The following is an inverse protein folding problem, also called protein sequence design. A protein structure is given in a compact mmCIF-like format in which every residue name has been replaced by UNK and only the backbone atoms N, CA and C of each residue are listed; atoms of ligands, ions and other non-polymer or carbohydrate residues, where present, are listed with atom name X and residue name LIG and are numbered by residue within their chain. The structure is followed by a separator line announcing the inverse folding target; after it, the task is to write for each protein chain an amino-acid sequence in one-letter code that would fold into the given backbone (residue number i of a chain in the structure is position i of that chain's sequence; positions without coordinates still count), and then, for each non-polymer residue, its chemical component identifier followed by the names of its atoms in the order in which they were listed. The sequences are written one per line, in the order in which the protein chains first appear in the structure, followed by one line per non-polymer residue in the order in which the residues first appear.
data_IF_803135497703
#
_entry.id   IF_803135497703
#
_cell.length_a   1.000
_cell.length_b   1.000
_cell.length_c   1.000
_cell.angle_alpha   90.00
_cell.angle_beta   90.00
_cell.angle_gamma   90.00
#
_symmetry.space_group_name_H-M   'P 1'
#
loop_
_entity.id
_entity.type
_entity.pdbx_description
1 polymer ?
#
# COMPACT_ATOMS: atom_id res chain seq x y z
N UNK A 1 -37.27 32.55 -7.13
CA UNK A 1 -36.23 32.79 -8.48
C UNK A 1 -34.79 32.76 -7.86
N UNK A 2 -34.32 32.23 -6.68
CA UNK A 2 -33.26 32.31 -6.23
C UNK A 2 -31.93 31.42 -6.00
N UNK A 3 -32.71 30.17 -6.59
CA UNK A 3 -31.65 28.79 -6.75
C UNK A 3 -30.46 28.59 -8.37
N UNK A 4 -30.66 29.51 -9.36
CA UNK A 4 -29.70 29.26 -10.46
C UNK A 4 -28.55 30.15 -10.20
N UNK A 5 -28.44 30.94 -9.53
CA UNK A 5 -26.97 31.65 -9.41
C UNK A 5 -25.84 31.45 -8.28
N UNK A 6 -25.92 29.87 -7.71
CA UNK A 6 -24.96 29.87 -6.56
C UNK A 6 -24.07 28.22 -7.59
N UNK A 7 -24.55 27.97 -8.12
CA UNK A 7 -24.11 26.38 -8.95
C UNK A 7 -22.72 26.90 -9.93
N UNK A 8 -22.95 28.26 -10.71
CA UNK A 8 -22.49 29.17 -11.67
C UNK A 8 -20.87 29.25 -10.88
N UNK A 9 -21.27 29.78 -9.54
CA UNK A 9 -20.09 30.51 -9.13
C UNK A 9 -18.81 29.14 -8.39
N UNK A 10 -19.03 28.16 -8.16
CA UNK A 10 -18.11 26.93 -7.62
C UNK A 10 -17.71 26.00 -8.81
N UNK A 11 -18.31 25.86 -9.81
CA UNK A 11 -17.65 25.40 -11.26
C UNK A 11 -16.85 26.70 -11.81
N UNK A 12 -16.45 27.35 -11.84
CA UNK A 12 -15.46 28.78 -12.41
C UNK A 12 -14.41 28.81 -11.24
N UNK A 13 -14.66 28.40 -10.10
CA UNK A 13 -13.39 28.59 -9.11
C UNK A 13 -12.43 27.34 -8.83
N UNK A 14 -12.90 26.06 -9.38
CA UNK A 14 -12.46 24.92 -9.33
C UNK A 14 -11.53 24.58 -10.94
N UNK A 15 -11.44 25.20 -11.96
CA UNK A 15 -10.36 25.51 -13.09
C UNK A 15 -9.59 26.29 -13.11
N UNK A 16 -9.63 26.70 -12.03
CA UNK A 16 -8.46 28.06 -11.66
C UNK A 16 -7.24 27.78 -10.67
N UNK A 17 -7.44 26.70 -9.94
CA UNK A 17 -6.24 26.29 -9.16
C UNK A 17 -4.86 25.01 -9.96
N UNK A 18 -5.22 24.78 -10.81
CA UNK A 18 -4.66 23.87 -11.65
C UNK A 18 -3.58 24.54 -12.76
N UNK A 19 -3.57 25.63 -12.66
CA UNK A 19 -2.58 26.45 -13.28
C UNK A 19 -0.94 26.71 -13.15
N UNK A 20 -0.38 26.18 -11.94
CA UNK A 20 0.75 26.56 -11.35
C UNK A 20 1.81 25.37 -11.27
N UNK A 21 1.07 24.35 -11.10
CA UNK A 21 2.20 23.20 -11.52
C UNK A 21 2.07 22.55 -13.03
N UNK A 22 2.57 23.50 -13.78
CA UNK A 22 3.15 22.82 -14.79
C UNK A 22 4.27 23.39 -15.48
N UNK A 23 5.36 22.64 -14.39
CA UNK A 23 7.10 22.20 -14.91
C UNK A 23 7.43 21.30 -14.85
N UNK A 24 8.10 21.34 -16.32
CA UNK A 24 8.85 20.19 -16.81
C UNK A 24 7.70 19.18 -17.65
N UNK A 25 7.25 19.28 -18.45
CA UNK A 25 6.70 18.40 -20.01
C UNK A 25 8.18 18.38 -20.27
N UNK A 26 9.11 17.01 -20.10
CA UNK A 26 10.44 16.77 -21.12
C UNK A 26 9.65 17.12 -22.27
N UNK A 27 10.88 17.46 -23.39
CA UNK A 27 11.10 17.69 -24.90
C UNK A 27 10.81 16.84 -25.86
N UNK A 28 10.60 15.63 -25.19
CA UNK A 28 10.34 14.17 -25.70
C UNK A 28 9.02 13.77 -26.17
N UNK A 29 8.42 14.49 -25.23
CA UNK A 29 6.52 14.59 -25.20
C UNK A 29 6.54 15.02 -26.63
N UNK A 30 6.28 16.25 -26.61
CA UNK A 30 6.48 17.40 -28.02
C UNK A 30 6.65 16.74 -29.05
N UNK A 31 7.50 15.79 -29.37
CA UNK A 31 8.25 15.30 -30.48
C UNK A 31 7.08 14.00 -31.18
N UNK A 32 6.59 13.40 -29.81
CA UNK A 32 5.89 12.33 -30.28
C UNK A 32 4.50 12.30 -30.67
N UNK A 33 3.64 13.54 -30.32
CA UNK A 33 2.73 14.32 -30.62
C UNK A 33 2.16 14.78 -31.80
N UNK A 34 3.85 15.40 -32.24
CA UNK A 34 4.21 16.01 -33.61
C UNK A 34 4.20 15.26 -34.91
N UNK A 35 4.67 13.79 -34.68
CA UNK A 35 4.59 12.57 -35.70
C UNK A 35 3.47 11.90 -35.80
N UNK A 36 2.59 11.77 -34.67
CA UNK A 36 1.16 11.27 -35.10
C UNK A 36 0.35 12.26 -36.16
N UNK A 37 0.62 13.77 -35.98
CA UNK A 37 -0.15 14.58 -36.38
C UNK A 37 0.57 15.04 -38.01
N UNK A 38 1.64 14.53 -38.41
CA UNK A 38 1.95 14.87 -39.62
C UNK A 38 1.47 13.29 -40.59
N UNK A 39 0.74 12.24 -39.75
CA UNK A 39 0.78 10.81 -40.58
C UNK A 39 -0.95 10.36 -41.55
N UNK A 40 -1.76 11.83 -40.96
CA UNK A 40 -2.88 11.67 -41.12
C UNK A 40 -3.65 12.51 -42.33
N UNK A 41 -2.68 13.40 -42.75
CA UNK A 41 -3.34 14.20 -44.49
C UNK A 41 -2.56 13.65 -45.41
N UNK A 42 -2.66 12.29 -45.77
CA UNK A 42 -2.67 11.73 -47.16
C UNK A 42 -3.72 10.45 -47.21
N UNK A 43 -4.87 10.53 -46.45
CA UNK A 43 -5.91 9.84 -47.52
C UNK A 43 -7.11 10.51 -48.02
N UNK A 44 -7.16 9.88 -49.39
CA UNK A 44 -7.64 10.33 -51.28
C UNK A 44 -8.98 10.41 -50.13
N UNK A 45 -10.50 11.32 -50.48
CA UNK A 45 -11.00 11.50 -50.20
C UNK A 45 -11.93 10.57 -50.62
N UNK A 46 -12.56 9.16 -49.86
CA UNK A 46 -13.53 8.18 -50.38
C UNK A 46 -14.63 8.67 -51.00
N UNK A 47 -14.75 8.33 -52.25
CA UNK A 47 -16.06 8.80 -52.82
C UNK A 47 -16.65 7.47 -53.24
N UNK A 48 -17.75 6.79 -52.24
CA UNK A 48 -18.66 5.55 -52.30
C UNK A 48 -19.34 5.37 -53.59
N UNK A 49 -19.46 6.48 -54.30
CA UNK A 49 -20.02 6.20 -55.63
C UNK A 49 -19.64 6.08 -56.87
N UNK A 50 -17.68 6.19 -56.86
CA UNK A 50 -17.09 6.09 -57.91
C UNK A 50 -16.10 5.03 -57.76
N UNK A 51 -16.46 4.47 -56.40
CA UNK A 51 -15.39 3.25 -56.25
C UNK A 51 -16.06 1.81 -56.22
N UNK A 52 -14.84 1.07 -57.01
CA UNK A 52 -15.17 -0.30 -57.36
C UNK A 52 -15.49 -1.14 -56.28
N UNK A 53 -16.74 -2.59 -56.09
CA UNK A 53 -17.07 -2.99 -54.95
C UNK A 53 -16.12 -3.95 -54.54
N UNK A 54 -14.88 -3.89 -55.53
CA UNK A 54 -13.93 -5.05 -54.36
C UNK A 54 -13.08 -3.59 -53.29
N UNK A 55 -12.74 -2.96 -54.35
CA UNK A 55 -12.27 -1.64 -53.43
C UNK A 55 -12.65 -0.75 -52.06
N UNK A 56 -14.13 -1.20 -52.07
CA UNK A 56 -14.93 -0.65 -51.00
C UNK A 56 -15.07 -1.83 -49.77
N UNK A 57 -14.45 -3.35 -50.43
CA UNK A 57 -14.91 -4.32 -49.51
C UNK A 57 -13.57 -4.43 -48.74
N UNK A 58 -12.47 -4.15 -49.62
CA UNK A 58 -11.07 -4.19 -49.09
C UNK A 58 -11.23 -2.99 -47.78
N UNK A 59 -11.55 -1.86 -47.49
CA UNK A 59 -11.43 -1.04 -46.99
C UNK A 59 -12.24 -1.32 -45.85
N UNK A 60 -13.05 -2.08 -45.88
CA UNK A 60 -14.26 -2.63 -44.65
C UNK A 60 -14.00 -3.48 -44.16
N UNK A 61 -12.65 -4.02 -44.53
CA UNK A 61 -11.99 -5.57 -44.12
C UNK A 61 -10.78 -4.87 -43.16
N UNK A 62 -9.94 -3.84 -43.52
CA UNK A 62 -8.97 -3.32 -42.55
C UNK A 62 -9.59 -2.46 -41.68
N UNK A 63 -10.51 -1.49 -41.64
CA UNK A 63 -10.79 -0.97 -40.69
C UNK A 63 -11.90 -2.02 -39.91
N UNK A 64 -12.28 -2.98 -40.39
CA UNK A 64 -12.59 -4.16 -39.21
C UNK A 64 -11.75 -5.05 -38.60
N UNK A 65 -10.57 -4.74 -39.08
CA UNK A 65 -9.43 -5.67 -38.43
C UNK A 65 -8.44 -4.50 -37.43
N UNK A 66 -8.10 -3.32 -38.01
CA UNK A 66 -8.33 -1.98 -36.48
C UNK A 66 -8.91 -2.47 -35.95
N UNK A 67 -10.12 -1.98 -36.01
CA UNK A 67 -10.72 -2.15 -34.60
C UNK A 67 -11.16 -3.04 -34.07
N UNK A 68 -10.67 -4.58 -34.48
CA UNK A 68 -10.49 -5.82 -33.33
C UNK A 68 -9.12 -5.84 -32.71
N UNK A 69 -8.25 -4.56 -33.59
CA UNK A 69 -6.82 -4.78 -32.93
C UNK A 69 -7.27 -3.95 -31.87
N UNK A 70 -7.51 -2.47 -31.99
CA UNK A 70 -7.65 -1.70 -30.97
C UNK A 70 -8.53 -1.74 -30.01
N UNK A 71 -9.55 -2.83 -30.03
CA UNK A 71 -10.62 -3.36 -29.08
C UNK A 71 -9.81 -4.81 -28.04
N UNK A 72 -9.01 -5.32 -28.41
CA UNK A 72 -7.74 -5.73 -28.01
C UNK A 72 -6.96 -5.49 -27.26
N UNK A 73 -6.56 -4.66 -27.81
CA UNK A 73 -5.56 -3.61 -27.36
C UNK A 73 -6.11 -3.02 -25.49
N UNK A 74 -7.45 -2.76 -25.88
CA UNK A 74 -8.37 -1.41 -24.80
C UNK A 74 -8.53 -2.55 -24.06
N UNK A 75 -8.82 -3.60 -24.29
CA UNK A 75 -9.75 -5.12 -23.30
C UNK A 75 -7.96 -5.18 -22.07
N UNK A 76 -6.88 -5.11 -23.02
CA UNK A 76 -5.17 -5.97 -22.69
C UNK A 76 -5.28 -4.95 -21.33
N UNK A 77 -5.23 -3.48 -21.87
CA UNK A 77 -4.67 -2.24 -20.92
C UNK A 77 -5.70 -2.33 -19.91
N UNK A 78 -6.96 -2.45 -20.07
CA UNK A 78 -7.83 -2.64 -19.16
C UNK A 78 -7.45 -3.52 -17.84
N UNK A 79 -7.77 -4.51 -18.33
CA UNK A 79 -6.54 -5.59 -17.62
C UNK A 79 -5.47 -5.25 -16.99
N UNK A 80 -4.65 -5.02 -17.51
CA UNK A 80 -3.35 -4.41 -16.62
C UNK A 80 -3.58 -3.11 -15.94
N UNK A 81 -4.99 -2.13 -16.15
CA UNK A 81 -4.82 -1.55 -15.37
C UNK A 81 -5.74 -2.14 -13.45
N UNK A 82 -6.66 -3.03 -14.07
CA UNK A 82 -6.86 -3.88 -13.06
C UNK A 82 -6.48 -4.72 -12.24
N UNK A 83 -5.08 -5.28 -12.48
CA UNK A 83 -4.17 -5.92 -12.14
C UNK A 83 -3.54 -5.03 -11.12
N UNK A 84 -2.59 -3.83 -11.34
CA UNK A 84 -2.12 -2.85 -10.99
C UNK A 84 -2.88 -2.62 -9.68
N UNK A 85 -4.18 -1.90 -9.88
CA UNK A 85 -5.14 -1.52 -9.22
C UNK A 85 -5.40 -2.62 -7.71
N UNK A 86 -4.91 -3.98 -7.95
CA UNK A 86 -5.22 -4.82 -6.83
C UNK A 86 -4.46 -5.19 -6.17
N UNK A 87 -2.71 -4.48 -6.82
CA UNK A 87 -1.30 -4.98 -6.90
C UNK A 87 -1.21 -3.80 -5.59
N UNK A 88 -1.63 -2.25 -5.71
CA UNK A 88 -1.76 -1.23 -5.19
C UNK A 88 -2.29 -1.23 -3.92
N UNK A 89 -3.15 -1.90 -4.02
CA UNK A 89 -4.25 -2.39 -2.86
C UNK A 89 -3.95 -3.31 -1.54
N UNK A 90 -2.57 -4.50 -2.39
CA UNK A 90 -2.42 -4.97 -1.49
C UNK A 90 -1.25 -4.76 -0.39
N UNK A 91 -0.29 -3.49 -1.58
CA UNK A 91 0.57 -3.04 -1.13
C UNK A 91 0.51 -2.19 0.07
N UNK A 92 -0.72 -1.27 -0.38
CA UNK A 92 -0.73 -0.41 0.76
C UNK A 92 -1.64 -0.93 2.06
N UNK A 93 -2.00 -2.31 1.70
CA UNK A 93 -2.72 -3.10 3.07
C UNK A 93 -1.37 -2.73 3.74
N UNK A 94 -0.62 -3.34 3.34
CA UNK A 94 0.96 -4.51 3.99
C UNK A 94 1.60 -3.39 4.48
N UNK A 95 1.76 -1.75 3.56
CA UNK A 95 2.15 -0.74 5.01
C UNK A 95 1.61 -0.20 5.72
N UNK A 96 -0.02 -0.43 5.44
CA UNK A 96 -0.49 0.04 6.94
C UNK A 96 -0.27 -0.68 7.82
N UNK A 97 -0.07 -2.16 7.92
CA UNK A 97 0.02 -3.20 8.72
C UNK A 97 1.20 -3.13 9.24
N UNK A 98 2.29 -2.95 8.55
CA UNK A 98 3.55 -2.69 8.76
C UNK A 98 4.59 -0.98 9.40
N UNK A 99 3.28 -0.47 8.73
CA UNK A 99 3.49 1.47 9.24
C UNK A 99 4.08 1.60 10.26
N UNK A 100 3.37 0.94 11.80
CA UNK A 100 3.96 0.84 13.15
C UNK A 100 5.15 0.18 13.41
N UNK A 101 5.88 -0.70 12.81
CA UNK A 101 6.94 -1.88 13.04
C UNK A 101 7.92 -1.03 13.51
N UNK A 102 8.41 -0.02 12.90
CA UNK A 102 9.78 0.35 13.85
C UNK A 102 9.45 0.88 15.12
N UNK A 103 8.38 1.83 15.07
CA UNK A 103 8.09 2.45 16.01
C UNK A 103 7.41 1.99 17.57
N UNK A 104 6.98 0.30 17.15
CA UNK A 104 6.62 -1.01 18.06
C UNK A 104 8.30 -1.32 18.65
N UNK A 105 9.05 -1.16 17.76
CA UNK A 105 10.37 -1.60 17.91
C UNK A 105 11.37 -1.38 18.87
N UNK A 106 10.72 0.49 18.54
CA UNK A 106 11.88 1.29 19.93
C UNK A 106 10.60 1.74 20.97
N UNK A 107 9.64 1.39 21.39
CA UNK A 107 8.65 1.09 22.64
C UNK A 107 9.23 -0.27 23.22
N UNK A 108 10.03 -1.24 22.38
CA UNK A 108 10.28 -2.49 23.40
C UNK A 108 11.02 -2.20 24.51
N UNK A 109 12.19 -1.49 23.95
CA UNK A 109 13.14 -0.85 24.99
C UNK A 109 12.19 -0.29 26.42
N UNK A 110 11.26 0.65 26.44
CA UNK A 110 10.68 0.87 27.23
C UNK A 110 9.87 -0.06 28.07
N UNK A 111 9.19 -1.02 27.36
CA UNK A 111 8.75 -2.28 28.04
C UNK A 111 9.86 -3.06 29.45
N UNK A 112 10.87 -3.44 28.13
CA UNK A 112 12.29 -4.48 28.75
C UNK A 112 13.05 -3.44 30.30
N UNK A 113 12.78 -1.98 30.56
CA UNK A 113 13.23 -1.05 31.57
C UNK A 113 12.43 -1.18 31.88
N UNK A 114 10.52 -1.12 32.30
CA UNK A 114 9.59 -1.22 32.76
C UNK A 114 10.14 -2.44 33.69
N UNK A 115 9.89 -3.55 32.84
CA UNK A 115 10.60 -5.09 33.48
C UNK A 115 11.45 -4.91 34.69
N UNK A 116 12.69 -4.51 34.12
CA UNK A 116 13.98 -4.40 35.01
C UNK A 116 13.42 -3.80 36.33
N UNK A 117 12.89 -2.34 35.99
CA UNK A 117 12.76 -1.73 37.28
C UNK A 117 11.51 -2.75 38.44
N UNK A 118 10.64 -3.06 37.72
CA UNK A 118 9.76 -4.28 38.90
C UNK A 118 11.08 -5.30 39.43
N UNK A 119 11.52 -5.76 38.96
CA UNK A 119 13.00 -6.93 39.12
C UNK A 119 13.04 -6.04 39.98
N UNK A 120 13.46 -5.27 40.39
CA UNK A 120 14.61 -4.44 40.63
C UNK A 120 13.67 -3.77 42.30
N UNK A 121 12.63 -3.43 42.23
CA UNK A 121 12.01 -3.10 43.14
C UNK A 121 10.90 -3.91 44.14
N UNK A 122 11.19 -5.08 43.97
CA UNK A 122 10.68 -6.10 44.89
C UNK A 122 11.79 -6.28 46.37
N UNK A 123 12.56 -5.91 46.73
CA UNK A 123 13.58 -5.71 47.26
C UNK A 123 12.92 -5.19 49.03
N UNK A 124 12.14 -3.97 48.49
CA UNK A 124 11.75 -3.25 49.83
C UNK A 124 10.76 -3.18 50.33
N UNK A 125 10.35 -3.85 51.50
CA UNK A 125 8.86 -3.37 51.56
C UNK A 125 7.96 -1.87 51.97
N UNK A 126 8.70 -1.26 51.66
CA UNK A 126 8.53 0.17 51.65
C UNK A 126 7.79 0.83 50.37
N UNK A 127 7.87 -0.46 49.45
CA UNK A 127 7.54 0.44 47.94
C UNK A 127 6.53 -0.48 47.05
N UNK A 128 5.57 -1.01 48.17
CA UNK A 128 4.61 -1.66 47.51
C UNK A 128 3.58 -1.06 46.54
N UNK A 129 2.85 0.07 47.04
CA UNK A 129 2.28 0.96 46.29
C UNK A 129 2.56 1.54 44.63
N UNK A 130 4.02 1.35 44.82
CA UNK A 130 4.95 1.86 43.16
C UNK A 130 5.48 1.02 42.69
N UNK A 131 5.42 -0.62 43.24
CA UNK A 131 5.58 -1.63 42.62
C UNK A 131 3.97 -2.33 41.80
N UNK A 132 2.78 -1.96 42.58
CA UNK A 132 1.32 -2.26 41.71
C UNK A 132 1.14 -1.31 40.92
N UNK A 133 1.64 -0.47 41.08
CA UNK A 133 1.23 0.97 39.77
C UNK A 133 1.92 0.76 38.83
N UNK A 134 3.37 0.28 38.53
CA UNK A 134 3.99 -0.14 37.80
C UNK A 134 3.64 -1.11 36.97
N UNK A 135 3.11 -2.44 37.55
CA UNK A 135 3.05 -3.81 37.50
C UNK A 135 1.41 -3.23 36.61
N UNK A 136 0.23 -2.24 37.13
CA UNK A 136 -0.74 -2.01 36.49
C UNK A 136 -0.29 -0.74 35.12
N UNK A 137 0.64 -0.11 35.15
CA UNK A 137 1.23 0.43 34.25
C UNK A 137 1.58 -0.71 32.64
N UNK A 138 2.50 -1.39 33.09
CA UNK A 138 3.26 -2.43 32.74
C UNK A 138 1.74 -3.43 31.64
N UNK A 139 0.79 -3.98 32.07
CA UNK A 139 -0.09 -4.91 32.04
C UNK A 139 -1.21 -3.87 30.96
N UNK A 140 -1.28 -2.22 31.24
CA UNK A 140 -1.86 -1.69 30.28
C UNK A 140 -1.47 -1.56 29.22
N UNK A 141 -0.23 -0.87 28.94
CA UNK A 141 0.93 -0.61 28.09
C UNK A 141 0.51 -2.33 27.25
N UNK A 142 1.24 -3.73 27.60
CA UNK A 142 0.85 -4.71 26.89
C UNK A 142 -0.84 -4.89 25.91
N UNK A 143 -1.34 -4.64 27.05
CA UNK A 143 -2.83 -4.46 26.50
C UNK A 143 -3.60 -3.27 25.71
N UNK A 144 -2.40 -2.21 25.56
CA UNK A 144 -2.53 -1.42 24.00
C UNK A 144 -1.29 -2.00 23.07
N UNK A 145 -0.73 -2.28 22.97
CA UNK A 145 -0.14 -3.15 21.86
C UNK A 145 -1.08 -4.08 21.26
N UNK A 146 -1.31 -4.89 22.17
CA UNK A 146 -2.14 -6.06 21.69
C UNK A 146 -3.31 -5.68 20.91
N UNK A 147 -3.81 -4.12 21.32
CA UNK A 147 -5.08 -3.63 20.26
C UNK A 147 -4.65 -3.20 19.30
N UNK A 148 -3.53 -3.38 18.94
CA UNK A 148 -2.62 -2.32 17.35
C UNK A 148 -1.91 -4.04 16.82
N UNK A 149 -2.46 -5.16 16.88
CA UNK A 149 -1.76 -6.41 16.36
C UNK A 149 -0.50 -7.01 17.18
N UNK A 150 0.19 -6.47 18.14
CA UNK A 150 1.14 -6.80 18.41
C UNK A 150 1.03 -7.52 20.24
N UNK A 151 1.21 -8.87 19.68
CA UNK A 151 1.49 -9.46 21.60
C UNK A 151 2.67 -10.19 22.03
N UNK A 152 2.89 -10.14 23.37
CA UNK A 152 4.15 -10.80 23.60
C UNK A 152 4.23 -12.04 23.13
N UNK A 153 5.28 -12.64 22.95
CA UNK A 153 5.47 -14.54 22.63
C UNK A 153 5.56 -15.09 24.14
N UNK A 154 4.62 -15.90 24.41
CA UNK A 154 4.89 -17.17 25.55
C UNK A 154 6.16 -17.89 25.34
N UNK A 155 7.01 -17.61 25.88
CA UNK A 155 8.39 -18.60 25.33
C UNK A 155 9.09 -19.65 26.33
N UNK A 156 9.09 -19.30 27.79
CA UNK A 156 9.23 -20.34 29.37
C UNK A 156 8.47 -21.45 29.10
N UNK A 157 8.87 -22.45 28.94
CA UNK A 157 8.40 -23.81 28.85
C UNK A 157 7.54 -24.81 27.73
N UNK A 158 8.07 -23.67 26.34
CA UNK A 158 6.90 -24.14 25.45
C UNK A 158 8.44 -24.56 24.91
N UNK A 159 8.05 -25.69 23.39
CA UNK A 159 9.44 -25.73 22.48
C UNK A 159 10.22 -24.99 21.88
N UNK A 160 11.35 -24.81 21.84
CA UNK A 160 11.97 -23.85 20.92
C UNK A 160 11.18 -23.76 19.22
N UNK A 161 11.50 -22.34 18.94
CA UNK A 161 10.57 -22.45 17.26
C UNK A 161 11.96 -21.38 17.26
N UNK A 162 12.22 -21.85 16.17
CA UNK A 162 13.43 -20.44 15.34
C UNK A 162 12.69 -19.22 14.97
N UNK A 163 11.40 -19.33 14.30
CA UNK A 163 11.07 -18.01 13.92
C UNK A 163 10.30 -17.26 15.27
N UNK A 164 10.07 -17.53 16.68
CA UNK A 164 10.11 -16.90 17.53
C UNK A 164 11.05 -16.55 18.19
N UNK A 165 12.04 -17.44 18.53
CA UNK A 165 12.78 -17.69 19.82
C UNK A 165 14.16 -17.45 19.10
N UNK A 166 14.98 -16.71 19.91
CA UNK A 166 16.54 -16.52 19.85
C UNK A 166 17.46 -17.38 21.10
N UNK A 167 17.81 -18.41 20.22
CA UNK A 167 18.38 -19.21 21.75
C UNK A 167 19.87 -18.66 22.18
N UNK A 168 19.88 -18.01 23.03
CA UNK A 168 21.37 -17.28 23.57
C UNK A 168 22.25 -18.01 24.21
N UNK A 169 21.70 -19.24 25.31
CA UNK A 169 22.22 -20.02 25.81
C UNK A 169 21.83 -21.56 26.31
N UNK A 170 22.39 -22.44 26.33
CA UNK A 170 21.73 -23.90 26.44
C UNK A 170 21.96 -24.50 28.41
N UNK A 171 21.21 -24.49 28.85
CA UNK A 171 21.19 -24.83 30.51
C UNK A 171 20.71 -26.04 30.89
N UNK A 172 21.74 -27.09 30.95
CA UNK A 172 21.67 -28.59 31.76
C UNK A 172 19.75 -28.54 32.83
N UNK A 173 18.81 -28.83 32.40
CA UNK A 173 17.76 -28.76 33.17
C UNK A 173 17.51 -30.50 33.65
N UNK A 174 16.94 -31.21 34.74
CA UNK A 174 16.43 -31.91 35.11
C UNK A 174 15.09 -32.13 35.06
N UNK A 175 14.03 -30.80 35.01
CA UNK A 175 12.78 -30.43 35.48
C UNK A 175 12.13 -30.29 33.75
N UNK A 176 12.93 -30.20 32.93
CA UNK A 176 12.42 -29.94 31.18
C UNK A 176 12.70 -30.68 29.99
N UNK A 177 12.39 -31.08 29.15
CA UNK A 177 12.30 -32.20 28.43
C UNK A 177 13.54 -31.35 27.23
N UNK A 178 14.25 -32.07 26.63
CA UNK A 178 15.17 -31.70 25.40
C UNK A 178 14.69 -30.63 24.58
N UNK A 179 15.01 -29.32 24.40
CA UNK A 179 14.76 -28.07 23.10
C UNK A 179 13.50 -27.84 23.73
N UNK A 180 13.07 -27.35 25.04
CA UNK A 180 12.43 -26.77 25.67
C UNK A 180 13.11 -25.22 26.39
N UNK A 181 12.29 -23.88 25.88
CA UNK A 181 12.63 -22.81 26.37
C UNK A 181 12.67 -22.59 27.74
N UNK A 182 13.76 -22.31 28.13
CA UNK A 182 13.84 -22.35 29.89
C UNK A 182 13.99 -20.66 30.23
#
# INVERSE_FOLDING_TARGET
MVSKRKRTAEVQNSVNENKEDRQEISPELENQTQAEEEEIEQEEPFDPETADGEALLAKYRELEAELSEAQEQVLRTAADAENFKKRLQREKEEQTRYANESFMRELLTVIDNLERALEHSGTEASQGGLVEGLTMTLKGFLDTLARFGCTQVEATGKPFDPNFHEAVSQEESADHEPNTVL
#
